data_IF_182637637373
#
_entry.id   IF_182637637373
#
_cell.length_a   1.000
_cell.length_b   1.000
_cell.length_c   1.000
_cell.angle_alpha   90.00
_cell.angle_beta   90.00
_cell.angle_gamma   90.00
#
_symmetry.space_group_name_H-M   'P 1'
#
loop_
_entity.id
_entity.type
_entity.pdbx_description
1 polymer ?
#
# COMPACT_ATOMS: atom_id res chain seq x y z
N UNK A 1 2.63 -23.38 -10.80
CA UNK A 1 1.34 -22.52 -9.92
C UNK A 1 0.56 -22.74 -11.90
N UNK A 2 -0.45 -23.00 -11.82
CA UNK A 2 -1.24 -22.23 -13.44
C UNK A 2 -1.71 -21.23 -12.66
N UNK A 3 -1.74 -20.27 -13.64
CA UNK A 3 -2.19 -18.48 -13.61
C UNK A 3 -3.86 -19.00 -13.32
N UNK A 4 -4.36 -18.16 -12.91
CA UNK A 4 -6.06 -18.41 -12.79
C UNK A 4 -6.74 -17.00 -13.48
N UNK A 5 -7.34 -17.25 -14.81
CA UNK A 5 -8.20 -16.06 -15.36
C UNK A 5 -9.37 -16.26 -14.33
N UNK A 6 -9.22 -14.40 -14.17
CA UNK A 6 -10.67 -14.34 -13.50
C UNK A 6 -11.68 -13.97 -14.13
N UNK A 7 -13.27 -14.64 -13.70
CA UNK A 7 -14.24 -14.69 -15.04
C UNK A 7 -14.82 -13.31 -14.34
N UNK A 8 -16.06 -12.67 -15.42
CA UNK A 8 -16.94 -11.55 -14.81
C UNK A 8 -17.44 -11.42 -13.43
N UNK A 9 -18.23 -12.02 -12.73
CA UNK A 9 -17.96 -12.54 -11.59
C UNK A 9 -16.94 -12.15 -10.33
N UNK A 10 -16.15 -12.82 -10.62
CA UNK A 10 -15.06 -12.80 -9.99
C UNK A 10 -14.14 -11.29 -10.48
N UNK A 11 -14.17 -10.51 -11.16
CA UNK A 11 -13.66 -9.40 -11.23
C UNK A 11 -14.61 -8.15 -10.69
N UNK A 12 -15.83 -8.43 -10.72
CA UNK A 12 -16.99 -8.05 -9.20
C UNK A 12 -16.70 -7.91 -8.20
N UNK A 13 -15.94 -9.07 -7.71
CA UNK A 13 -15.61 -8.63 -6.14
C UNK A 13 -14.44 -8.47 -5.86
N UNK A 14 -13.55 -8.44 -6.85
CA UNK A 14 -12.10 -7.80 -6.49
C UNK A 14 -12.25 -6.81 -6.72
N UNK A 15 -13.51 -6.04 -7.87
CA UNK A 15 -13.91 -4.87 -7.57
C UNK A 15 -14.16 -4.00 -6.27
N UNK A 16 -14.98 -4.95 -5.40
CA UNK A 16 -15.46 -4.54 -4.55
C UNK A 16 -14.80 -4.83 -2.98
N UNK A 17 -13.36 -5.53 -3.17
CA UNK A 17 -12.23 -5.26 -2.33
C UNK A 17 -11.48 -4.47 -2.34
N UNK A 18 -11.13 -4.17 -3.69
CA UNK A 18 -9.88 -3.19 -4.15
C UNK A 18 -10.42 -1.50 -3.80
N UNK A 19 -11.98 -1.72 -3.90
CA UNK A 19 -12.41 -0.51 -3.33
C UNK A 19 -12.48 0.04 -1.97
N UNK A 20 -12.46 -1.23 -1.17
CA UNK A 20 -12.52 -1.14 0.00
C UNK A 20 -11.19 -0.85 0.94
N UNK A 21 -9.82 -1.73 0.40
CA UNK A 21 -8.62 -1.33 0.34
C UNK A 21 -8.40 0.27 0.26
N UNK A 22 -8.71 0.92 -0.78
CA UNK A 22 -8.32 1.91 -1.41
C UNK A 22 -8.96 3.26 -0.50
N UNK A 23 -10.70 2.80 -0.04
CA UNK A 23 -11.21 3.55 0.87
C UNK A 23 -10.82 3.88 2.29
N UNK A 24 -10.27 2.18 2.84
CA UNK A 24 -9.24 2.37 3.90
C UNK A 24 -8.17 3.16 3.86
N UNK A 25 -7.10 3.12 2.56
CA UNK A 25 -6.10 3.85 2.51
C UNK A 25 -6.30 5.14 2.46
N UNK A 26 -7.40 5.62 2.09
CA UNK A 26 -7.42 6.80 1.64
C UNK A 26 -7.64 7.82 3.45
N UNK A 27 -8.99 6.95 4.13
CA UNK A 27 -9.09 7.69 5.63
C UNK A 27 -7.82 7.48 6.50
N UNK A 28 -7.04 6.31 6.42
CA UNK A 28 -5.46 6.34 6.70
C UNK A 28 -4.81 7.53 6.27
N UNK A 29 -4.24 8.16 5.24
CA UNK A 29 -4.14 9.01 4.70
C UNK A 29 -4.33 10.26 5.11
N UNK A 30 -5.78 10.51 5.46
CA UNK A 30 -6.14 11.95 6.12
C UNK A 30 -5.34 12.13 7.58
N UNK A 31 -5.81 10.66 8.27
CA UNK A 31 -5.70 10.64 9.49
C UNK A 31 -3.65 10.60 9.81
N UNK A 32 -2.90 11.15 8.63
CA UNK A 32 -1.43 10.72 9.13
C UNK A 32 -1.27 12.44 9.58
N UNK A 33 -1.13 12.43 10.66
CA UNK A 33 -1.35 14.00 11.34
C UNK A 33 -0.09 13.80 12.58
N UNK A 34 0.69 14.84 12.89
CA UNK A 34 1.46 14.86 13.92
C UNK A 34 1.04 14.49 15.06
N UNK A 35 1.59 13.78 16.04
CA UNK A 35 1.13 12.93 17.10
C UNK A 35 0.01 11.86 17.05
N UNK A 36 0.24 11.41 15.57
CA UNK A 36 -0.56 10.23 15.82
C UNK A 36 0.59 9.11 15.77
N UNK A 37 -0.04 7.87 16.00
CA UNK A 37 1.26 6.94 15.82
C UNK A 37 0.50 5.95 14.88
N UNK A 38 1.38 4.67 14.24
CA UNK A 38 0.72 3.48 13.51
C UNK A 38 -0.20 3.10 14.26
N UNK A 39 0.03 2.54 15.92
CA UNK A 39 -1.45 1.84 16.64
C UNK A 39 -2.31 2.80 15.79
N UNK A 40 -2.47 3.70 16.27
CA UNK A 40 -3.74 4.75 16.09
C UNK A 40 -4.21 4.25 14.64
N UNK A 41 -3.47 4.11 13.36
CA UNK A 41 -3.55 3.43 11.85
C UNK A 41 -4.42 2.16 12.10
N UNK A 42 -3.26 1.39 12.47
CA UNK A 42 -4.02 -0.21 12.65
C UNK A 42 -4.93 -0.10 13.76
N UNK A 43 -5.55 0.63 14.55
CA UNK A 43 -7.04 0.39 15.29
C UNK A 43 -8.26 1.01 14.43
N UNK A 44 -7.75 2.14 13.62
CA UNK A 44 -8.61 2.70 12.95
C UNK A 44 -8.93 1.85 11.55
N UNK A 45 -7.88 1.10 10.80
CA UNK A 45 -7.94 0.29 9.65
C UNK A 45 -8.94 -1.28 10.22
N UNK A 46 -8.87 -1.62 11.44
CA UNK A 46 -9.46 -2.68 12.45
C UNK A 46 -10.97 -2.20 12.06
N UNK A 47 -11.44 -1.37 12.69
CA UNK A 47 -12.78 -0.75 13.17
C UNK A 47 -13.73 -0.43 11.06
N UNK A 48 -13.01 0.04 10.13
CA UNK A 48 -13.03 0.16 9.10
C UNK A 48 -12.80 -1.22 8.10
N UNK A 49 -12.47 -2.24 8.49
CA UNK A 49 -12.36 -3.59 7.90
C UNK A 49 -13.81 -4.43 8.67
N UNK A 50 -13.94 -4.19 9.89
CA UNK A 50 -14.98 -5.06 10.49
C UNK A 50 -16.86 -3.88 9.83
N UNK A 51 -16.17 -2.74 9.74
CA UNK A 51 -17.60 -2.27 9.17
C UNK A 51 -18.12 -2.80 8.15
N UNK A 52 -17.10 -2.80 7.55
CA UNK A 52 -17.11 -3.08 5.78
C UNK A 52 -17.12 -4.96 5.61
N UNK A 53 -17.40 -5.77 6.46
CA UNK A 53 -17.47 -6.93 6.62
C UNK A 53 -16.15 -7.70 5.92
N UNK A 54 -15.06 -7.32 5.92
CA UNK A 54 -13.98 -7.67 5.61
C UNK A 54 -12.41 -8.23 6.66
N UNK A 55 -11.95 -8.86 6.42
CA UNK A 55 -10.50 -8.92 7.28
C UNK A 55 -9.57 -8.70 6.61
N UNK A 56 -8.49 -8.46 7.73
CA UNK A 56 -7.28 -8.31 6.80
C UNK A 56 -6.41 -9.68 6.18
N UNK A 57 -5.64 -9.69 5.27
CA UNK A 57 -4.85 -10.85 4.73
C UNK A 57 -3.38 -10.71 5.39
N UNK A 58 -3.47 -9.96 6.32
CA UNK A 58 -1.88 -9.50 6.82
C UNK A 58 -1.71 -10.11 8.30
N UNK A 59 -2.99 -9.79 8.68
CA UNK A 59 -2.61 -10.24 10.70
C UNK A 59 -2.48 -11.63 10.56
N UNK A 60 -1.64 -12.20 11.30
CA UNK A 60 -1.70 -13.59 11.91
C UNK A 60 -0.84 -14.42 10.79
N UNK A 61 -0.43 -13.82 9.38
CA UNK A 61 0.18 -14.75 8.39
C UNK A 61 1.61 -14.62 9.10
N UNK A 62 2.14 -15.78 8.72
CA UNK A 62 3.00 -16.54 8.99
C UNK A 62 4.17 -16.67 7.94
N UNK A 63 5.50 -16.15 7.58
CA UNK A 63 6.23 -16.33 7.30
C UNK A 63 7.86 -17.19 7.88
N UNK A 64 8.39 -18.23 6.69
CA UNK A 64 9.04 -18.91 7.95
C UNK A 64 10.28 -18.04 8.49
N UNK A 65 10.39 -18.87 9.82
CA UNK A 65 11.42 -18.34 10.74
C UNK A 65 10.87 -16.57 11.87
N UNK A 66 9.84 -16.32 11.26
CA UNK A 66 9.10 -15.53 11.82
C UNK A 66 7.77 -15.42 12.72
N UNK A 67 7.42 -14.59 13.32
CA UNK A 67 6.53 -14.67 14.16
C UNK A 67 5.27 -14.45 13.65
N UNK A 68 4.15 -14.71 14.20
CA UNK A 68 2.67 -14.02 12.73
C UNK A 68 2.83 -12.67 12.80
N UNK A 69 2.16 -11.89 11.37
CA UNK A 69 2.14 -10.88 11.57
C UNK A 69 1.16 -10.25 12.37
N UNK A 70 1.56 -9.09 13.38
CA UNK A 70 0.80 -8.65 14.32
C UNK A 70 -0.51 -7.60 14.30
N UNK A 71 -0.15 -7.13 12.92
CA UNK A 71 -1.23 -6.34 12.79
C UNK A 71 -2.47 -6.44 11.52
N UNK A 72 -3.49 -5.36 11.10
CA UNK A 72 -4.16 -5.67 9.75
C UNK A 72 -3.78 -4.92 8.73
N UNK A 73 -2.40 -3.65 8.90
CA UNK A 73 -1.69 -2.80 8.10
C UNK A 73 -0.53 -2.65 7.88
N UNK A 74 0.42 -2.20 7.16
CA UNK A 74 1.59 -1.85 7.72
C UNK A 74 1.70 -0.44 7.54
N UNK A 75 2.60 -0.07 8.51
CA UNK A 75 3.33 1.58 8.46
C UNK A 75 4.76 1.56 8.74
N UNK A 76 4.89 1.88 7.42
CA UNK A 76 6.79 2.42 7.20
C UNK A 76 7.17 3.47 6.87
N UNK A 77 7.53 4.35 8.13
CA UNK A 77 7.82 5.51 8.36
C UNK A 77 9.33 5.86 7.26
N UNK A 78 9.62 6.86 6.59
CA UNK A 78 11.03 7.10 6.32
C UNK A 78 11.70 5.76 5.20
N UNK A 79 12.90 5.48 6.08
CA UNK A 79 13.65 5.21 5.61
C UNK A 79 12.85 3.66 5.22
N UNK A 80 12.37 3.17 6.08
CA UNK A 80 11.64 1.92 6.20
C UNK A 80 10.32 1.79 5.21
N UNK A 81 11.20 0.90 3.92
CA UNK A 81 10.99 0.86 2.70
C UNK A 81 9.54 -0.13 2.74
N UNK A 82 9.09 -1.22 3.33
CA UNK A 82 8.00 -1.95 3.27
C UNK A 82 7.98 -2.66 3.97
N UNK A 83 6.54 -3.52 4.96
CA UNK A 83 6.59 -3.97 5.77
C UNK A 83 6.44 -3.89 7.23
N UNK A 84 6.52 -2.61 7.38
CA UNK A 84 6.60 -2.13 9.04
C UNK A 84 5.53 -2.31 9.74
N UNK A 85 6.05 -2.63 11.33
CA UNK A 85 5.01 -3.00 11.68
C UNK A 85 4.36 -1.56 12.78
N UNK A 86 3.15 -1.26 12.43
CA UNK A 86 2.67 -0.18 13.21
C UNK A 86 3.15 -0.15 14.61
N UNK A 87 3.91 0.97 15.14
CA UNK A 87 4.37 1.05 16.58
C UNK A 87 3.18 2.24 17.25
N UNK A 88 3.52 2.31 18.74
CA UNK A 88 3.18 3.61 19.56
C UNK A 88 3.87 4.77 19.45
N UNK A 89 4.84 4.97 18.48
CA UNK A 89 5.48 6.23 18.65
C UNK A 89 4.73 6.74 17.45
N UNK A 90 4.51 8.31 18.21
CA UNK A 90 3.98 9.46 17.17
C UNK A 90 4.76 10.19 16.05
N UNK A 91 3.88 10.12 15.23
CA UNK A 91 4.23 10.67 14.03
C UNK A 91 5.46 12.46 14.00
N UNK A 92 5.98 12.65 13.31
CA UNK A 92 6.22 13.83 13.34
C UNK A 92 6.29 14.26 11.90
N UNK A 93 6.28 16.11 12.13
CA UNK A 93 6.29 17.19 11.06
C UNK A 93 7.48 16.58 10.15
N UNK A 94 7.26 16.55 8.95
CA UNK A 94 8.71 15.88 8.03
C UNK A 94 8.34 14.51 7.47
N UNK A 95 7.72 13.78 8.60
CA UNK A 95 8.10 12.61 7.98
C UNK A 95 6.88 11.95 7.08
N UNK A 96 7.20 10.97 5.69
CA UNK A 96 6.65 10.56 4.85
C UNK A 96 6.63 8.78 5.40
N UNK A 97 5.12 8.13 4.95
CA UNK A 97 4.29 7.21 5.91
C UNK A 97 3.95 6.61 4.39
N UNK A 98 4.74 5.28 4.57
CA UNK A 98 3.66 4.10 3.52
C UNK A 98 2.79 3.74 4.31
N UNK A 99 1.51 3.19 3.84
CA UNK A 99 0.32 2.44 4.22
C UNK A 99 0.76 1.42 2.96
N UNK A 100 -0.05 0.58 3.72
CA UNK A 100 -0.25 -0.82 2.75
C UNK A 100 -1.39 -1.44 3.69
N UNK A 101 -2.54 -1.79 2.73
CA UNK A 101 -3.96 -2.08 2.89
C UNK A 101 -4.05 -3.34 2.51
N UNK A 102 -4.66 -4.28 2.91
CA UNK A 102 -4.79 -5.27 2.06
C UNK A 102 -6.67 -6.01 2.63
N UNK A 103 -7.54 -5.85 1.80
CA UNK A 103 -9.15 -6.32 2.83
C UNK A 103 -9.19 -7.90 1.69
N UNK A 104 -9.93 -8.65 2.81
CA UNK A 104 -10.49 -9.64 2.30
C UNK A 104 -11.97 -9.92 2.18
N UNK A 105 -12.44 -9.67 1.31
CA UNK A 105 -14.27 -9.57 1.11
C UNK A 105 -14.54 -10.72 0.14
N UNK A 106 -15.44 -11.71 0.72
CA UNK A 106 -15.73 -12.82 -0.04
C UNK A 106 -15.23 -13.79 -0.75
N UNK A 107 -14.03 -13.73 0.16
CA UNK A 107 -13.03 -15.05 -0.65
C UNK A 107 -11.93 -14.18 -1.23
N UNK A 108 -12.17 -12.93 -1.84
CA UNK A 108 -11.17 -12.04 -2.70
C UNK A 108 -10.52 -10.69 -1.63
N UNK A 109 -9.37 -10.59 -2.52
CA UNK A 109 -8.25 -9.84 -1.92
C UNK A 109 -8.00 -8.62 -2.50
N UNK A 110 -8.66 -7.22 -2.05
CA UNK A 110 -8.01 -6.19 -2.85
C UNK A 110 -7.06 -5.89 -2.18
N UNK A 111 -5.38 -5.16 -2.60
CA UNK A 111 -4.39 -4.60 -2.18
C UNK A 111 -4.33 -3.60 -2.58
N UNK A 112 -3.91 -2.31 -1.68
CA UNK A 112 -3.32 -1.37 -2.41
C UNK A 112 -2.27 -0.40 -1.27
N UNK A 113 -1.08 0.12 -2.02
CA UNK A 113 -0.14 0.89 -0.78
C UNK A 113 -0.50 2.04 -1.61
N UNK A 114 0.02 3.03 -0.36
CA UNK A 114 0.33 4.55 -0.63
C UNK A 114 1.16 5.39 0.17
N UNK A 115 2.26 6.42 -0.06
CA UNK A 115 2.90 7.05 0.61
C UNK A 115 1.88 8.73 1.10
N UNK A 116 1.80 8.97 2.54
CA UNK A 116 1.43 10.47 2.65
C UNK A 116 2.72 11.24 3.76
N UNK A 117 2.38 12.27 3.66
CA UNK A 117 3.02 13.34 4.13
C UNK A 117 2.41 13.33 5.42
N UNK A 118 3.45 13.94 6.86
CA UNK A 118 3.30 14.31 7.95
C UNK A 118 3.19 16.16 7.87
N UNK A 119 2.59 16.72 7.62
CA UNK A 119 2.75 18.12 7.28
C UNK A 119 3.80 18.53 5.93
N UNK A 120 4.91 19.57 6.03
CA UNK A 120 5.32 19.70 5.24
C UNK A 120 6.62 19.10 4.85
N UNK A 121 7.46 18.61 3.98
CA UNK A 121 8.52 17.47 4.22
C UNK A 121 9.41 18.16 2.97
N UNK A 122 10.51 17.47 2.91
CA UNK A 122 11.45 18.33 2.46
C UNK A 122 11.22 17.99 1.36
N UNK A 123 12.01 19.20 -0.11
CA UNK A 123 11.85 19.11 -1.18
C UNK A 123 12.68 17.52 -1.95
N UNK A 124 13.87 16.80 -1.14
CA UNK A 124 14.37 15.63 -1.75
C UNK A 124 13.37 14.72 -1.42
N UNK A 125 12.57 14.78 -0.23
CA UNK A 125 11.56 13.78 -0.60
C UNK A 125 10.14 14.25 -1.35
N UNK A 126 9.70 15.36 -1.44
CA UNK A 126 8.72 16.01 -2.35
C UNK A 126 8.99 15.15 -4.04
N UNK A 127 10.37 15.49 -4.31
CA UNK A 127 11.31 14.66 -5.70
C UNK A 127 10.80 13.14 -5.45
N UNK A 128 11.37 12.94 -4.35
CA UNK A 128 11.22 11.07 -4.25
C UNK A 128 9.56 10.43 -4.69
N UNK A 129 8.64 11.03 -4.11
CA UNK A 129 7.59 10.83 -4.11
C UNK A 129 7.02 11.31 -5.30
N UNK A 130 6.71 12.40 -6.27
CA UNK A 130 6.43 12.69 -7.33
C UNK A 130 7.41 11.46 -8.22
N UNK A 131 8.57 11.68 -8.38
CA UNK A 131 9.50 10.26 -9.43
C UNK A 131 8.27 9.10 -9.47
N UNK A 132 8.31 8.59 -8.03
CA UNK A 132 7.86 7.09 -7.56
C UNK A 132 6.55 6.86 -8.18
N UNK A 133 5.58 7.74 -8.01
CA UNK A 133 4.36 8.54 -8.39
C UNK A 133 4.39 8.36 -9.86
N UNK A 134 5.02 8.68 -10.67
CA UNK A 134 5.28 8.81 -12.41
C UNK A 134 5.64 7.77 -12.78
N UNK A 135 6.60 7.37 -11.84
CA UNK A 135 7.22 5.38 -12.54
C UNK A 135 5.84 4.53 -12.54
N UNK A 136 4.77 4.61 -10.68
CA UNK A 136 3.72 3.75 -11.19
C UNK A 136 3.13 3.88 -12.01
N UNK A 137 2.45 5.30 -12.77
CA UNK A 137 1.74 5.45 -13.70
C UNK A 137 2.26 5.18 -14.87
N UNK A 138 3.67 5.06 -15.35
CA UNK A 138 4.45 4.31 -16.47
C UNK A 138 4.44 2.49 -16.09
N UNK A 139 4.24 2.20 -14.89
CA UNK A 139 4.01 0.83 -15.25
C UNK A 139 2.79 0.24 -15.70
N UNK A 140 1.73 1.46 -14.94
CA UNK A 140 0.31 1.05 -15.44
C UNK A 140 -0.16 1.14 -17.09
N UNK A 141 0.37 2.51 -17.47
CA UNK A 141 0.77 2.25 -19.29
C UNK A 141 1.49 1.08 -20.14
N UNK A 142 2.38 0.35 -19.42
CA UNK A 142 2.41 -0.74 -20.21
C UNK A 142 1.88 -2.18 -19.36
N UNK A 143 1.55 -2.00 -19.00
CA UNK A 143 0.46 -2.93 -18.32
C UNK A 143 -1.12 -3.22 -19.47
N UNK A 144 -0.51 -3.80 -20.68
CA UNK A 144 -1.76 -3.51 -21.86
C UNK A 144 -1.25 -5.21 -22.34
N UNK A 145 -2.73 -5.84 -22.79
CA UNK A 145 -2.71 -6.91 -23.69
C UNK A 145 -1.03 -6.74 -24.85
N UNK A 146 -0.50 -7.77 -25.03
CA UNK A 146 0.65 -8.16 -25.82
C UNK A 146 1.92 -7.82 -25.25
N UNK A 147 1.92 -7.26 -24.01
CA UNK A 147 3.18 -6.90 -23.35
C UNK A 147 3.58 -7.71 -22.27
N UNK A 148 4.92 -8.11 -21.80
CA UNK A 148 5.55 -9.13 -21.45
C UNK A 148 5.35 -8.15 -19.82
N UNK A 149 5.48 -9.04 -18.70
CA UNK A 149 5.45 -8.11 -17.16
C UNK A 149 7.19 -7.95 -17.23
N UNK A 150 7.94 -7.90 -18.11
CA UNK A 150 9.13 -7.50 -18.34
C UNK A 150 9.67 -6.14 -18.53
N UNK A 151 8.28 -5.61 -19.00
CA UNK A 151 7.86 -4.50 -20.00
C UNK A 151 7.54 -3.75 -19.38
N UNK A 152 6.52 -3.81 -17.93
CA UNK A 152 6.10 -3.37 -16.94
C UNK A 152 7.60 -2.84 -15.94
N UNK A 153 8.66 -4.12 -16.06
CA UNK A 153 9.19 -3.34 -14.80
C UNK A 153 10.55 -2.65 -15.38
N UNK A 154 10.76 -3.01 -16.84
CA UNK A 154 11.45 -1.78 -17.63
C UNK A 154 11.07 -0.56 -17.82
N UNK A 155 9.48 -0.28 -18.05
CA UNK A 155 9.39 0.87 -17.93
C UNK A 155 9.18 1.88 -16.64
N UNK A 156 9.03 1.06 -15.69
CA UNK A 156 9.65 1.49 -14.02
C UNK A 156 10.70 1.79 -14.13
N UNK A 157 11.31 1.04 -14.29
CA UNK A 157 12.99 1.15 -13.88
C UNK A 157 13.63 2.21 -14.56
N UNK A 158 13.38 2.18 -16.34
CA UNK A 158 14.16 3.75 -17.17
C UNK A 158 13.13 4.84 -16.53
N UNK A 159 12.27 5.08 -15.58
CA UNK A 159 11.78 5.94 -15.24
C UNK A 159 12.91 6.78 -14.16
N UNK A 160 12.57 5.86 -12.95
CA UNK A 160 13.42 6.51 -11.90
C UNK A 160 15.03 6.38 -12.09
N UNK A 161 15.36 5.28 -12.92
CA UNK A 161 16.78 5.60 -13.19
C UNK A 161 17.08 7.12 -14.25
N UNK A 162 16.92 7.55 -15.01
CA UNK A 162 16.47 8.37 -15.86
C UNK A 162 16.76 9.88 -14.60
N UNK A 163 15.75 9.57 -13.55
CA UNK A 163 15.85 10.76 -12.42
C UNK A 163 16.93 10.50 -11.66
N UNK A 164 17.81 9.31 -11.77
CA UNK A 164 18.88 9.13 -10.26
C UNK A 164 18.57 8.70 -9.47
N UNK A 165 17.62 7.87 -9.06
CA UNK A 165 17.11 6.50 -8.52
C UNK A 165 17.43 5.12 -9.09
N UNK A 166 17.41 4.36 -8.09
CA UNK A 166 17.31 3.11 -8.63
C UNK A 166 16.13 1.91 -8.09
#
# INVERSE_FOLDING_TARGET
MAIVIKGKNELKHMRKSGRLAQRILNELGAACEAGVSGRDLDRLARKMLESGGAKSPFLGKKLPDCPPFPCVITVSPNEAIVHGIPTTHPFKKGDILSLDVGATLNGFIGDTAGTFTVGEISPAAQRLLRVTREALDKGIEAAVVGNYVGDISYAIQTHVETHGYS
#
